data_IF_683287011377
#
_entry.id   IF_683287011377
#
_cell.length_a   1.000
_cell.length_b   1.000
_cell.length_c   1.000
_cell.angle_alpha   90.00
_cell.angle_beta   90.00
_cell.angle_gamma   90.00
#
_symmetry.space_group_name_H-M   'P 1'
#
loop_
_entity.id
_entity.type
_entity.pdbx_description
1 polymer ?
#
# COMPACT_ATOMS: atom_id res chain seq x y z
N UNK A 1 -34.01 -14.62 10.86
CA UNK A 1 -32.81 -14.66 11.41
C UNK A 1 -32.26 -15.30 10.40
N UNK A 2 -31.77 -15.40 9.13
CA UNK A 2 -31.13 -16.15 8.45
C UNK A 2 -28.93 -15.59 8.79
N UNK A 3 -28.35 -16.44 9.07
CA UNK A 3 -26.81 -16.47 9.09
C UNK A 3 -26.44 -16.07 7.97
N UNK A 4 -25.66 -14.59 7.84
CA UNK A 4 -24.86 -14.25 6.54
C UNK A 4 -23.33 -15.31 6.53
N UNK A 5 -24.31 -15.91 4.78
CA UNK A 5 -22.81 -16.85 4.02
C UNK A 5 -22.01 -15.95 4.29
N UNK A 6 -20.77 -16.26 4.77
CA UNK A 6 -19.69 -15.67 4.37
C UNK A 6 -19.16 -16.19 3.46
N UNK A 7 -19.04 -15.47 1.92
CA UNK A 7 -18.89 -16.13 0.81
C UNK A 7 -17.14 -16.52 0.81
N UNK A 8 -17.16 -17.63 0.09
CA UNK A 8 -15.29 -17.90 -0.49
C UNK A 8 -14.59 -17.03 -0.86
N UNK A 9 -13.72 -16.51 -0.32
CA UNK A 9 -12.52 -15.58 -0.81
C UNK A 9 -12.73 -15.53 -2.42
N UNK A 10 -12.96 -14.21 -2.95
CA UNK A 10 -13.11 -14.10 -4.21
C UNK A 10 -11.76 -14.56 -4.86
N UNK A 11 -11.83 -15.52 -6.07
CA UNK A 11 -10.52 -15.96 -6.85
C UNK A 11 -10.23 -15.05 -7.19
N UNK A 12 -11.10 -14.10 -7.76
CA UNK A 12 -10.38 -12.99 -8.24
C UNK A 12 -9.30 -12.28 -7.96
N UNK A 13 -9.33 -12.10 -6.53
CA UNK A 13 -8.96 -11.02 -5.84
C UNK A 13 -6.86 -11.76 -6.12
N UNK A 14 -7.30 -13.04 -6.17
CA UNK A 14 -5.50 -13.73 -5.83
C UNK A 14 -4.70 -13.80 -7.98
N UNK A 15 -5.90 -13.18 -8.83
CA UNK A 15 -5.47 -12.90 -10.07
C UNK A 15 -5.07 -11.42 -10.26
N UNK A 16 -5.57 -10.81 -9.85
CA UNK A 16 -5.15 -8.89 -10.12
C UNK A 16 -4.14 -8.99 -9.55
N UNK A 17 -3.65 -9.34 -8.08
CA UNK A 17 -2.88 -8.67 -7.34
C UNK A 17 -1.38 -9.56 -8.16
N UNK A 18 -1.55 -10.59 -9.07
CA UNK A 18 -0.64 -11.05 -9.40
C UNK A 18 -0.08 -11.01 -10.77
N UNK A 19 -0.59 -9.52 -11.15
CA UNK A 19 0.10 -8.86 -12.47
C UNK A 19 1.30 -7.67 -11.63
N UNK A 20 0.94 -7.24 -10.50
CA UNK A 20 1.97 -6.52 -10.01
C UNK A 20 2.80 -6.80 -8.86
N UNK A 21 3.21 -8.51 -9.42
CA UNK A 21 4.12 -9.33 -8.53
C UNK A 21 4.79 -8.80 -7.00
N UNK A 22 3.60 -7.89 -6.16
CA UNK A 22 4.33 -8.28 -4.63
C UNK A 22 4.59 -8.48 -3.84
N UNK A 23 5.77 -8.11 -3.23
CA UNK A 23 6.22 -9.64 -1.64
C UNK A 23 5.01 -9.12 -0.91
N UNK A 24 4.73 -10.50 -0.29
CA UNK A 24 3.97 -10.64 0.51
C UNK A 24 4.11 -9.31 1.96
N UNK A 25 5.36 -8.95 2.12
CA UNK A 25 5.44 -8.33 3.10
C UNK A 25 4.57 -6.60 2.49
N UNK A 26 5.33 -6.60 1.23
CA UNK A 26 4.50 -5.11 0.55
C UNK A 26 3.29 -4.98 0.62
N UNK A 27 2.31 -6.25 -0.17
CA UNK A 27 0.99 -6.35 -0.14
C UNK A 27 0.45 -6.25 1.47
N UNK A 28 0.89 -6.92 2.63
CA UNK A 28 0.36 -6.77 3.83
C UNK A 28 0.58 -5.47 4.33
N UNK A 29 1.74 -4.61 3.99
CA UNK A 29 1.83 -3.54 4.61
C UNK A 29 1.05 -2.42 3.78
N UNK A 30 0.51 -2.52 2.51
CA UNK A 30 -0.08 -1.57 1.77
C UNK A 30 -1.75 -1.84 2.56
N UNK A 31 -2.32 -2.85 2.71
CA UNK A 31 -3.33 -3.50 3.21
C UNK A 31 -3.39 -2.77 4.56
N UNK A 32 -2.81 -3.25 5.16
CA UNK A 32 -2.89 -2.59 6.79
C UNK A 32 -2.43 -1.18 7.54
N UNK A 33 -1.33 -0.29 6.84
CA UNK A 33 -1.31 0.80 6.72
C UNK A 33 -1.41 1.81 6.01
N UNK A 34 -1.35 2.11 4.96
CA UNK A 34 -1.69 2.54 3.80
C UNK A 34 -3.30 2.55 2.83
N UNK A 35 -4.16 1.67 4.15
CA UNK A 35 -5.60 1.55 4.29
C UNK A 35 -6.65 2.70 4.31
N UNK A 36 -7.73 3.00 3.92
CA UNK A 36 -8.80 4.01 3.84
C UNK A 36 -8.88 4.70 5.38
N UNK A 37 -7.99 3.91 6.01
CA UNK A 37 -8.46 4.47 7.89
C UNK A 37 -6.87 5.32 8.44
N UNK A 38 -5.82 4.50 7.71
CA UNK A 38 -5.06 4.66 7.81
C UNK A 38 -3.96 5.36 7.24
N UNK A 39 -4.26 5.80 5.67
CA UNK A 39 -3.38 6.67 5.25
C UNK A 39 -3.80 7.72 4.93
N UNK A 40 -5.05 8.66 6.10
CA UNK A 40 -5.32 10.02 6.45
C UNK A 40 -5.10 10.10 7.63
N UNK A 41 -4.12 8.74 8.24
CA UNK A 41 -3.84 9.31 9.60
C UNK A 41 -2.20 10.00 9.96
N UNK A 42 -2.42 11.13 9.25
CA UNK A 42 -0.75 12.10 9.06
C UNK A 42 -0.36 12.56 10.89
N UNK A 43 -0.77 12.45 12.00
CA UNK A 43 0.15 12.12 13.02
C UNK A 43 1.29 11.80 13.24
N UNK A 44 2.23 10.91 12.25
CA UNK A 44 3.49 10.82 12.00
C UNK A 44 3.62 9.28 12.58
N UNK A 45 3.20 8.57 12.47
CA UNK A 45 2.99 7.55 13.50
C UNK A 45 3.44 6.37 12.87
N UNK A 46 3.65 6.39 11.32
CA UNK A 46 3.15 5.78 10.78
C UNK A 46 4.97 5.19 10.21
N UNK A 47 5.84 5.62 10.04
CA UNK A 47 7.58 5.88 10.20
C UNK A 47 8.29 5.03 11.50
N UNK A 48 7.48 5.81 12.69
CA UNK A 48 8.12 4.79 13.75
C UNK A 48 7.54 3.38 14.27
N UNK A 49 6.10 3.78 13.87
CA UNK A 49 5.71 2.11 13.39
C UNK A 49 6.47 1.00 12.84
N UNK A 50 6.88 1.49 11.32
CA UNK A 50 7.48 0.44 10.67
C UNK A 50 8.67 0.59 10.82
N UNK A 51 9.42 1.31 11.81
CA UNK A 51 10.75 0.91 12.06
C UNK A 51 10.72 0.20 13.13
N UNK A 52 9.72 -0.10 13.93
CA UNK A 52 9.80 -0.79 14.75
C UNK A 52 9.48 -2.07 14.93
N UNK A 53 9.30 -2.59 13.75
CA UNK A 53 8.93 -4.31 12.92
C UNK A 53 10.65 -4.51 12.91
N UNK A 54 10.77 -5.65 12.71
CA UNK A 54 11.83 -6.69 12.28
C UNK A 54 12.54 -5.88 10.87
N UNK A 55 14.61 -5.83 10.92
CA UNK A 55 15.23 -4.98 10.06
C UNK A 55 14.69 -5.43 8.85
N UNK A 56 14.13 -7.02 8.42
CA UNK A 56 14.15 -8.13 7.01
C UNK A 56 13.07 -7.45 6.69
N UNK A 57 12.20 -7.38 7.56
CA UNK A 57 10.35 -7.17 7.06
C UNK A 57 10.64 -4.96 6.29
N UNK A 58 11.30 -4.76 7.39
CA UNK A 58 11.49 -3.08 6.96
C UNK A 58 12.13 -3.30 5.42
N UNK A 59 13.17 -4.15 5.50
CA UNK A 59 13.95 -4.20 4.14
C UNK A 59 13.07 -4.18 3.10
N UNK A 60 11.83 -5.76 2.84
CA UNK A 60 11.57 -6.15 2.01
C UNK A 60 9.93 -5.14 1.94
N UNK A 61 9.68 -4.25 2.66
CA UNK A 61 8.71 -3.21 2.28
C UNK A 61 9.27 -2.25 1.31
N UNK A 62 10.72 -1.95 1.86
CA UNK A 62 11.87 -0.82 1.04
C UNK A 62 11.47 -1.58 -0.40
N UNK A 63 12.13 -2.58 -0.36
CA UNK A 63 12.31 -3.01 -2.36
C UNK A 63 10.69 -3.54 -2.65
N UNK A 64 9.62 -3.63 -2.16
CA UNK A 64 8.66 -3.67 -2.56
C UNK A 64 8.46 -2.11 -3.05
N UNK A 65 8.38 -0.84 -2.39
CA UNK A 65 8.13 0.08 -3.22
C UNK A 65 9.35 0.59 -4.07
N UNK A 66 10.47 0.20 -3.94
CA UNK A 66 11.41 0.99 -4.99
C UNK A 66 11.28 -0.27 -6.21
N UNK A 67 10.89 -1.27 -6.01
CA UNK A 67 10.09 -1.87 -7.52
C UNK A 67 8.45 -1.98 -7.81
N UNK A 68 7.82 -1.42 -7.64
CA UNK A 68 6.50 -1.19 -7.91
C UNK A 68 6.74 0.47 -8.24
N UNK A 69 7.56 1.43 -8.09
CA UNK A 69 8.16 3.18 -8.47
C UNK A 69 8.92 2.44 -9.57
N UNK A 70 9.38 1.62 -9.49
CA UNK A 70 9.91 1.06 -11.25
C UNK A 70 9.53 0.47 -11.87
N UNK A 71 8.82 -0.52 -11.72
CA UNK A 71 8.34 -1.09 -13.33
C UNK A 71 6.87 -0.42 -13.33
N UNK A 72 6.03 0.68 -12.27
CA UNK A 72 4.68 0.96 -12.93
C UNK A 72 3.78 0.13 -13.01
N UNK A 73 3.95 -1.12 -12.61
CA UNK A 73 3.05 -2.22 -12.77
C UNK A 73 1.22 -2.27 -11.82
N UNK A 74 1.80 -1.42 -10.50
CA UNK A 74 0.12 -1.56 -10.07
C UNK A 74 -0.61 -0.61 -10.65
N UNK A 75 -1.88 -1.12 -10.95
CA UNK A 75 -3.12 -0.03 -11.35
C UNK A 75 -3.55 0.69 -10.23
N UNK A 76 -4.57 2.01 -10.34
CA UNK A 76 -5.32 2.41 -9.94
C UNK A 76 -6.57 1.05 -9.34
N UNK A 77 -6.62 0.77 -9.93
CA UNK A 77 -8.01 -0.51 -9.89
C UNK A 77 -7.36 -1.81 -8.65
N UNK A 78 -6.45 -1.74 -8.52
CA UNK A 78 -5.36 -3.25 -7.69
C UNK A 78 -5.00 -2.53 -6.23
N UNK A 79 -4.55 -0.83 -6.67
CA UNK A 79 -4.41 -0.55 -5.33
C UNK A 79 -5.64 -0.25 -4.52
N UNK A 80 -7.07 0.44 -5.07
CA UNK A 80 -7.80 0.76 -4.48
C UNK A 80 -8.59 -0.97 -4.11
N UNK A 81 -8.86 -1.76 -4.79
CA UNK A 81 -8.97 -3.16 -4.25
C UNK A 81 -8.12 -3.63 -2.90
N UNK A 82 -7.07 -3.44 -2.76
CA UNK A 82 -5.81 -3.66 -1.78
C UNK A 82 -6.48 -3.16 -0.61
N UNK A 83 -6.53 -1.33 -1.10
CA UNK A 83 -6.18 -0.39 0.20
C UNK A 83 -7.52 -0.05 0.72
N UNK A 84 -8.89 -0.09 -0.04
CA UNK A 84 -10.23 0.91 -0.69
C UNK A 84 -9.59 2.37 -0.59
N UNK A 85 -8.87 2.87 -1.11
CA UNK A 85 -8.10 4.21 -1.12
C UNK A 85 -8.28 4.59 -3.04
N UNK A 86 -9.14 5.39 -3.93
CA UNK A 86 -9.32 5.87 -4.76
C UNK A 86 -8.24 6.51 -5.42
N UNK A 87 -7.37 6.62 -6.36
CA UNK A 87 -6.94 7.79 -7.26
C UNK A 87 -7.34 8.07 -8.88
N UNK A 88 -7.37 9.23 -9.13
CA UNK A 88 -7.81 9.87 -10.63
C UNK A 88 -7.43 9.30 -11.43
N UNK A 89 -5.96 8.70 -11.53
CA UNK A 89 -4.96 8.27 -12.39
C UNK A 89 -3.52 7.52 -12.05
N UNK A 90 -3.01 6.41 -12.94
CA UNK A 90 -2.15 5.79 -12.07
C UNK A 90 -0.83 6.93 -12.02
N UNK A 91 -0.67 8.62 -12.51
CA UNK A 91 -0.02 9.04 -12.38
C UNK A 91 -0.03 10.10 -10.50
N UNK A 92 -1.42 9.96 -10.40
CA UNK A 92 -1.68 10.41 -9.44
C UNK A 92 -1.28 9.25 -8.24
N UNK A 93 -1.15 8.24 -8.54
CA UNK A 93 -0.92 6.79 -7.34
C UNK A 93 0.39 6.69 -7.46
N UNK A 94 1.44 6.98 -8.63
CA UNK A 94 2.92 6.98 -8.83
C UNK A 94 3.26 8.32 -8.00
N UNK A 95 2.92 9.30 -7.82
CA UNK A 95 3.42 10.65 -7.07
C UNK A 95 3.27 10.13 -5.89
N UNK A 96 1.79 9.60 -5.57
CA UNK A 96 1.73 9.46 -3.85
C UNK A 96 2.41 8.47 -3.24
N UNK A 97 2.82 7.01 -4.02
CA UNK A 97 3.40 6.09 -3.42
C UNK A 97 5.24 6.60 -3.19
N UNK A 98 5.61 7.65 -4.04
CA UNK A 98 7.05 8.34 -4.33
C UNK A 98 7.38 9.02 -3.25
N UNK A 99 6.08 9.73 -2.95
CA UNK A 99 6.27 10.63 -1.54
C UNK A 99 6.38 9.65 -0.50
N UNK A 100 5.48 8.50 -0.24
CA UNK A 100 5.26 7.72 0.46
C UNK A 100 6.43 6.56 1.12
N UNK A 101 7.13 6.79 -0.06
CA UNK A 101 8.67 6.12 0.01
C UNK A 101 9.36 6.82 0.59
N UNK A 102 9.21 7.99 -0.19
CA UNK A 102 10.86 9.17 1.06
C UNK A 102 10.34 9.37 2.39
N UNK A 103 8.95 9.26 2.54
CA UNK A 103 8.58 9.38 3.38
C UNK A 103 9.11 8.42 4.93
N UNK A 104 9.19 7.32 3.96
CA UNK A 104 8.92 6.32 4.81
C UNK A 104 10.68 6.05 5.31
N UNK A 105 11.83 6.19 4.05
CA UNK A 105 13.00 5.60 4.40
C UNK A 105 13.86 6.80 3.80
N UNK A 106 13.83 8.06 3.80
CA UNK A 106 14.66 9.06 3.66
C UNK A 106 14.10 10.05 4.35
N UNK A 107 14.60 11.38 4.06
CA UNK A 107 14.18 12.59 4.75
C UNK A 107 12.88 13.67 4.04
N UNK A 108 11.78 12.72 3.91
CA UNK A 108 10.66 13.31 3.98
C UNK A 108 10.03 13.93 4.83
N UNK A 109 9.52 15.11 5.45
CA UNK A 109 9.36 15.66 6.65
C UNK A 109 7.78 15.13 7.08
N UNK A 110 6.78 15.11 6.23
CA UNK A 110 5.52 15.43 6.31
C UNK A 110 4.80 13.31 5.59
N UNK A 111 3.84 12.79 6.27
CA UNK A 111 3.13 11.94 5.71
C UNK A 111 2.27 12.20 4.51
N UNK A 112 2.78 11.82 3.31
CA UNK A 112 1.45 12.22 2.10
C UNK A 112 0.23 11.66 2.22
N UNK A 113 -0.87 12.71 2.13
CA UNK A 113 -1.78 12.22 2.18
C UNK A 113 -2.09 11.62 0.98
N UNK A 114 -3.16 10.42 0.17
CA UNK A 114 -3.84 10.19 -0.45
C UNK A 114 -4.42 11.33 -1.43
N UNK A 115 -4.10 12.14 -2.71
CA UNK A 115 -4.46 12.77 -3.29
C UNK A 115 -5.00 13.01 -4.81
N UNK A 116 -6.02 12.69 -5.42
CA UNK A 116 -6.21 12.66 -6.66
C UNK A 116 -8.38 12.59 -6.81
#
# INVERSE_FOLDING_TARGET
MQPSEIGPADPHLFHALRAAQLTRAFEVFLRTYLGEEEAYDTRGQLRPTLQAFRRDYVADVREGFERVLCSRELSVVDYERLTNVAFADEDCLYVYLQQMHQYLFADGDEQPVPSG
#
